data_IF_757368990938
#
_entry.id   IF_757368990938
#
_cell.length_a   1.000
_cell.length_b   1.000
_cell.length_c   1.000
_cell.angle_alpha   90.00
_cell.angle_beta   90.00
_cell.angle_gamma   90.00
#
_symmetry.space_group_name_H-M   'P 1'
#
loop_
_entity.id
_entity.type
_entity.pdbx_description
1 polymer ?
#
# COMPACT_ATOMS: atom_id res chain seq x y z
N UNK A 1 7.68 -12.06 -11.10
CA UNK A 1 6.30 -11.71 -10.16
C UNK A 1 6.31 -11.74 -8.69
N UNK A 2 6.48 -10.72 -8.09
CA UNK A 2 6.54 -10.88 -6.63
C UNK A 2 4.80 -10.36 -6.14
N UNK A 3 4.58 -10.90 -5.06
CA UNK A 3 3.25 -10.17 -4.57
C UNK A 3 3.60 -10.18 -2.51
N UNK A 4 2.84 -9.29 -2.75
CA UNK A 4 3.16 -8.54 -1.11
C UNK A 4 1.42 -8.32 -0.54
N UNK A 5 1.56 -7.96 0.47
CA UNK A 5 2.83 -8.55 1.73
C UNK A 5 2.69 -9.39 2.15
N UNK A 6 4.27 -9.89 2.40
CA UNK A 6 4.82 -11.06 2.45
C UNK A 6 5.24 -11.61 3.96
N UNK A 7 4.91 -12.64 4.54
CA UNK A 7 5.01 -13.61 6.23
C UNK A 7 6.51 -13.00 5.63
N UNK A 8 6.89 -13.27 7.43
CA UNK A 8 8.21 -13.67 7.74
C UNK A 8 8.41 -15.12 7.33
N UNK A 9 7.91 -15.97 7.66
CA UNK A 9 7.89 -17.13 7.23
C UNK A 9 7.44 -17.29 5.67
N UNK A 10 8.24 -16.56 4.80
CA UNK A 10 7.81 -16.44 3.47
C UNK A 10 7.78 -18.42 2.61
N UNK A 11 6.47 -18.70 2.36
CA UNK A 11 6.75 -20.03 1.03
C UNK A 11 6.03 -19.60 0.27
N UNK A 12 6.78 -19.55 -1.33
CA UNK A 12 6.54 -19.26 -2.38
C UNK A 12 5.46 -20.51 -3.19
N UNK A 13 5.09 -21.29 -2.45
CA UNK A 13 4.30 -22.26 -2.95
C UNK A 13 2.56 -21.96 -2.12
N UNK A 14 3.18 -21.55 -1.06
CA UNK A 14 1.57 -21.42 -0.49
C UNK A 14 1.91 -19.52 0.38
N UNK A 15 1.84 -18.44 -0.19
CA UNK A 15 1.91 -17.47 0.44
C UNK A 15 0.43 -16.96 1.35
N UNK A 16 0.85 -17.16 2.43
CA UNK A 16 -0.58 -16.98 3.35
C UNK A 16 -0.62 -15.66 4.14
N UNK A 17 -1.76 -14.94 4.04
CA UNK A 17 -2.22 -13.70 4.74
C UNK A 17 -2.71 -14.45 5.49
N UNK A 18 -3.32 -14.16 6.77
CA UNK A 18 -3.93 -14.26 7.84
C UNK A 18 -4.24 -13.07 8.64
N UNK A 19 -5.68 -12.60 8.98
CA UNK A 19 -6.23 -11.76 9.87
C UNK A 19 -7.68 -11.53 10.02
N UNK A 20 -7.99 -10.84 11.43
CA UNK A 20 -9.31 -10.88 11.30
C UNK A 20 -9.84 -9.13 11.38
N UNK A 21 -10.94 -8.90 10.67
CA UNK A 21 -10.83 -7.57 10.26
C UNK A 21 -11.29 -6.64 11.61
N UNK A 22 -12.20 -7.41 12.56
CA UNK A 22 -12.74 -6.81 14.00
C UNK A 22 -11.51 -6.72 15.10
N UNK A 23 -10.38 -7.56 14.71
CA UNK A 23 -9.51 -7.03 15.90
C UNK A 23 -8.04 -6.46 14.75
N UNK A 24 -8.02 -5.40 15.43
CA UNK A 24 -6.71 -4.23 14.41
C UNK A 24 -5.60 -4.75 14.99
N UNK A 25 -5.05 -5.87 15.68
CA UNK A 25 -3.87 -6.38 16.01
C UNK A 25 -3.12 -7.43 15.52
N UNK A 26 -4.46 -7.92 14.31
CA UNK A 26 -4.67 -9.20 13.72
C UNK A 26 -4.16 -8.92 12.32
N UNK A 27 -4.08 -7.23 12.16
CA UNK A 27 -3.67 -7.15 10.43
C UNK A 27 -3.21 -5.29 10.53
N UNK A 28 -2.33 -5.17 11.59
CA UNK A 28 -1.62 -4.12 11.65
C UNK A 28 -0.24 -4.17 11.12
N UNK A 29 -0.03 -5.45 11.59
CA UNK A 29 1.42 -5.48 11.05
C UNK A 29 1.55 -5.92 9.44
N UNK A 30 0.42 -6.65 8.69
CA UNK A 30 0.16 -6.09 7.24
C UNK A 30 0.43 -5.14 6.61
N UNK A 31 -0.67 -4.06 7.11
CA UNK A 31 -0.62 -2.60 6.83
C UNK A 31 0.57 -2.08 7.03
N UNK A 32 1.44 -2.39 7.89
CA UNK A 32 2.96 -1.61 8.17
C UNK A 32 4.16 -2.31 7.01
N UNK A 33 3.65 -3.74 6.74
CA UNK A 33 4.47 -4.36 5.74
C UNK A 33 4.39 -3.75 4.24
N UNK A 34 3.12 -3.57 4.17
CA UNK A 34 2.54 -2.67 2.60
C UNK A 34 3.07 -1.33 2.63
N UNK A 35 2.83 -0.61 4.23
CA UNK A 35 3.36 0.78 4.00
C UNK A 35 5.57 0.71 3.71
N UNK A 36 5.68 -0.21 4.06
CA UNK A 36 7.42 -0.30 3.99
C UNK A 36 7.58 -0.79 2.32
N UNK A 37 6.83 -1.62 1.81
CA UNK A 37 7.29 -1.68 0.53
C UNK A 37 6.69 -0.72 -0.62
N UNK A 38 5.93 -0.02 0.32
CA UNK A 38 5.10 1.24 -0.98
C UNK A 38 6.19 2.33 -0.61
N UNK A 39 7.10 2.63 0.37
CA UNK A 39 7.65 3.41 0.97
C UNK A 39 8.53 4.02 -0.57
N UNK A 40 9.12 3.22 -0.96
CA UNK A 40 10.17 3.54 -2.59
C UNK A 40 9.35 4.33 -3.59
N UNK A 41 8.00 4.47 -3.88
CA UNK A 41 6.93 5.22 -4.57
C UNK A 41 6.19 6.48 -3.99
N UNK A 42 6.30 6.43 -2.35
CA UNK A 42 6.25 7.94 -1.90
C UNK A 42 7.35 8.66 -2.31
N UNK A 43 6.38 9.93 -2.97
CA UNK A 43 7.49 11.06 -3.69
C UNK A 43 6.79 12.51 -2.59
N UNK A 44 7.38 13.04 -2.12
CA UNK A 44 6.78 14.27 -1.43
C UNK A 44 7.26 15.49 -2.26
N UNK A 45 8.22 15.21 -2.98
CA UNK A 45 8.54 16.48 -4.37
C UNK A 45 9.14 15.92 -5.34
N UNK A 46 8.72 16.62 -6.38
CA UNK A 46 9.30 15.73 -7.96
C UNK A 46 10.88 15.12 -7.88
N UNK A 47 10.81 14.11 -8.11
CA UNK A 47 11.59 13.00 -8.21
C UNK A 47 13.07 13.29 -9.48
N UNK A 48 14.37 12.15 -9.77
CA UNK A 48 14.80 12.48 -10.76
C UNK A 48 14.88 11.05 -11.21
N UNK A 49 13.95 10.11 -12.17
CA UNK A 49 13.85 10.84 -13.54
C UNK A 49 12.03 11.26 -12.55
N UNK A 50 11.78 12.61 -13.31
CA UNK A 50 10.38 13.31 -12.89
C UNK A 50 9.71 12.18 -12.96
N UNK A 51 9.44 11.90 -11.44
CA UNK A 51 7.81 11.70 -10.99
C UNK A 51 6.87 12.48 -10.20
N UNK A 52 5.83 12.53 -10.24
CA UNK A 52 4.55 13.42 -9.64
C UNK A 52 4.63 13.40 -8.20
N UNK A 53 4.56 14.11 -7.49
CA UNK A 53 4.16 13.96 -6.18
C UNK A 53 3.19 13.30 -5.32
N UNK A 54 3.45 11.98 -5.10
CA UNK A 54 2.22 11.55 -4.28
C UNK A 54 2.45 10.33 -3.43
N UNK A 55 1.52 10.06 -2.57
CA UNK A 55 1.40 9.21 -1.03
C UNK A 55 0.19 8.74 -1.38
N UNK A 56 0.61 7.50 -0.66
CA UNK A 56 -0.29 6.39 -0.32
C UNK A 56 -1.22 6.49 1.16
N UNK A 57 -0.47 7.75 1.98
CA UNK A 57 -1.02 8.06 2.74
C UNK A 57 -1.90 9.45 2.75
N UNK A 58 -2.70 9.96 3.67
CA UNK A 58 -3.37 11.10 3.88
C UNK A 58 -3.41 11.96 2.62
N UNK A 59 -4.68 12.09 1.99
CA UNK A 59 -4.10 13.56 0.90
C UNK A 59 -4.19 15.19 1.66
N UNK A 60 -4.29 14.95 2.94
CA UNK A 60 -4.16 16.03 3.75
C UNK A 60 -2.75 16.73 3.60
N UNK A 61 -1.45 15.19 3.82
CA UNK A 61 -0.40 15.74 3.97
C UNK A 61 0.34 15.78 3.18
N UNK A 62 -0.02 15.60 1.82
CA UNK A 62 0.53 15.84 0.60
C UNK A 62 0.38 17.42 0.53
N UNK A 63 2.05 17.80 0.57
CA UNK A 63 2.26 19.01 0.48
C UNK A 63 1.61 19.66 -0.72
N UNK A 64 2.58 18.94 -2.10
CA UNK A 64 2.05 19.55 -3.20
C UNK A 64 0.99 18.58 -4.24
N UNK A 65 -0.12 18.59 -4.76
CA UNK A 65 -0.91 18.11 -5.26
C UNK A 65 -1.11 17.93 -6.72
N UNK A 66 -1.00 16.78 -6.85
CA UNK A 66 -1.61 16.22 -8.50
C UNK A 66 -2.56 15.51 -8.96
N UNK A 67 -3.30 16.08 -9.93
CA UNK A 67 -4.57 15.26 -10.09
C UNK A 67 -4.42 14.07 -10.74
N UNK A 68 -3.07 13.57 -11.23
CA UNK A 68 -2.88 12.14 -11.97
C UNK A 68 -2.76 11.20 -10.41
N UNK A 69 -1.70 11.80 -9.65
CA UNK A 69 -1.95 11.04 -8.37
C UNK A 69 -3.53 10.90 -7.68
N UNK A 70 -4.22 11.89 -7.25
CA UNK A 70 -5.67 12.01 -7.28
C UNK A 70 -6.44 11.32 -7.27
N UNK A 71 -6.16 11.38 -9.07
CA UNK A 71 -7.00 10.00 -9.48
C UNK A 71 -6.80 8.57 -9.34
N UNK A 72 -5.50 8.34 -9.07
CA UNK A 72 -4.84 7.00 -9.10
C UNK A 72 -5.39 6.90 -7.57
N UNK A 73 -5.03 7.31 -6.79
CA UNK A 73 -5.87 7.07 -5.25
C UNK A 73 -7.10 6.94 -4.75
N UNK A 74 -7.86 7.34 -5.87
CA UNK A 74 -9.22 7.21 -6.18
C UNK A 74 -9.61 5.47 -6.98
N UNK A 75 -8.98 5.46 -7.78
CA UNK A 75 -8.85 4.34 -8.32
C UNK A 75 -8.20 3.20 -7.41
N UNK A 76 -7.90 3.67 -6.68
CA UNK A 76 -6.44 2.10 -6.04
C UNK A 76 -7.41 2.34 -4.84
N UNK A 77 -8.22 2.75 -4.41
CA UNK A 77 -9.25 2.59 -2.94
C UNK A 77 -10.10 1.26 -3.14
N UNK A 78 -9.87 0.70 -2.03
CA UNK A 78 -9.35 0.95 -0.44
C UNK A 78 -8.12 0.66 -0.80
N UNK A 79 -7.38 0.42 -1.85
CA UNK A 79 -5.94 -0.02 -1.42
C UNK A 79 -5.15 1.19 -1.52
N UNK A 80 -5.34 2.30 -0.53
CA UNK A 80 -4.26 3.09 0.26
C UNK A 80 -4.40 3.10 2.03
N UNK A 81 -3.22 3.65 2.51
CA UNK A 81 -2.96 3.32 4.01
C UNK A 81 -4.53 4.22 4.80
N UNK A 82 -5.15 4.91 4.11
CA UNK A 82 -5.85 5.94 4.81
C UNK A 82 -7.48 5.09 5.15
N UNK A 83 -7.62 3.83 3.93
CA UNK A 83 -8.54 2.79 4.68
C UNK A 83 -7.98 1.39 5.03
N UNK A 84 -6.70 1.67 5.58
CA UNK A 84 -6.08 0.17 5.76
C UNK A 84 -5.83 -0.47 4.60
N UNK A 85 -5.55 -0.46 3.84
CA UNK A 85 -5.35 -1.35 2.87
C UNK A 85 -6.61 -2.22 2.43
N UNK A 86 -7.55 -2.03 2.79
CA UNK A 86 -8.90 -2.47 3.43
C UNK A 86 -9.03 -3.76 4.26
N UNK A 87 -8.08 -4.11 5.20
CA UNK A 87 -7.90 -5.02 6.26
C UNK A 87 -9.35 -4.79 7.25
N UNK A 88 -9.85 -3.38 7.52
CA UNK A 88 -10.59 -3.16 8.48
C UNK A 88 -11.91 -3.83 8.38
N UNK A 89 -12.31 -3.41 7.15
CA UNK A 89 -13.14 -4.06 6.79
C UNK A 89 -13.73 -5.58 5.68
N UNK A 90 -12.23 -6.59 6.07
CA UNK A 90 -12.50 -7.86 5.52
C UNK A 90 -11.75 -7.81 3.98
N UNK A 91 -11.63 -7.08 3.49
CA UNK A 91 -11.14 -6.76 1.89
C UNK A 91 -9.72 -6.32 1.98
N UNK A 92 -8.78 -7.08 2.07
CA UNK A 92 -7.03 -7.02 2.34
C UNK A 92 -6.81 -7.17 0.51
N UNK A 93 -6.03 -5.45 0.71
CA UNK A 93 -5.16 -5.33 -0.63
C UNK A 93 -3.70 -6.52 -0.95
N UNK A 94 -3.39 -6.80 -2.19
CA UNK A 94 -2.46 -7.08 -2.34
C UNK A 94 -2.01 -6.38 -3.74
N UNK A 95 -0.58 -6.57 -3.61
CA UNK A 95 0.01 -5.38 -4.53
C UNK A 95 0.89 -6.52 -5.24
N UNK A 96 1.14 -6.05 -6.66
CA UNK A 96 1.79 -7.24 -7.69
C UNK A 96 2.95 -6.56 -8.18
N UNK A 97 3.88 -7.14 -7.50
CA UNK A 97 5.27 -6.01 -8.20
C UNK A 97 6.01 -7.45 -9.41
N UNK A 98 6.20 -6.55 -10.24
CA UNK A 98 6.64 -7.23 -12.13
C UNK A 98 7.99 -7.04 -11.66
N UNK A 99 8.98 -8.19 -11.39
CA UNK A 99 10.30 -7.96 -11.40
C UNK A 99 10.55 -8.20 -12.97
N UNK A 100 11.76 -6.64 -13.47
CA UNK A 100 12.76 -7.00 -14.29
C UNK A 100 13.58 -8.29 -14.36
#
# INVERSE_FOLDING_TARGET
>A
LEVWPRSDEYNWEQPRIQFRPSDPGSWHHWYRRINEFLRAYETTVPDEPPRAPCSTHNRRDQQMRSDNCDLAMRMWAPCTADEFYGYHIGKPCVFLRLSH
#
